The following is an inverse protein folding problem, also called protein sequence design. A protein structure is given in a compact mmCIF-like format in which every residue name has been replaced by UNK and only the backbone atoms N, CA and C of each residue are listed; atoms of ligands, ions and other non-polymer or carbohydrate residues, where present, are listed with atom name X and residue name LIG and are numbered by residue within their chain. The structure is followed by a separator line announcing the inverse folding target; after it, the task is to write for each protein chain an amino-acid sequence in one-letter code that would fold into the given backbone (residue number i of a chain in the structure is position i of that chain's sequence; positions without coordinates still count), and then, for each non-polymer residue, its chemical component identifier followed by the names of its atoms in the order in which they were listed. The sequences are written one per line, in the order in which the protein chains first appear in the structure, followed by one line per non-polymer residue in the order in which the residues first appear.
data_IF_545387214749
#
_entry.id   IF_545387214749
#
_cell.length_a   1.000
_cell.length_b   1.000
_cell.length_c   1.000
_cell.angle_alpha   90.00
_cell.angle_beta   90.00
_cell.angle_gamma   90.00
#
_symmetry.space_group_name_H-M   'P 1'
#
loop_
_entity.id
_entity.type
_entity.pdbx_description
1 polymer ?
#
# COMPACT_ATOMS: atom_id res chain seq x y z
N UNK A 1 1.24 -36.69 3.06
CA UNK A 1 2.13 -35.34 2.95
C UNK A 1 3.23 -35.30 2.07
N UNK A 2 3.24 -35.10 0.71
CA UNK A 2 4.12 -34.62 -0.16
C UNK A 2 5.86 -33.96 0.07
N UNK A 3 6.95 -34.36 0.28
CA UNK A 3 7.80 -33.61 1.13
C UNK A 3 8.36 -33.25 -0.40
N UNK A 4 8.39 -32.04 -0.21
CA UNK A 4 8.75 -31.16 -1.65
C UNK A 4 10.66 -30.73 -1.11
N UNK A 5 10.87 -31.23 -2.09
CA UNK A 5 12.76 -30.89 -2.23
C UNK A 5 13.14 -29.59 -1.74
N UNK A 6 14.17 -28.89 -1.39
CA UNK A 6 15.18 -28.18 -0.84
C UNK A 6 15.33 -26.91 -1.96
N UNK A 7 15.18 -27.87 -3.21
CA UNK A 7 15.82 -26.96 -4.06
C UNK A 7 14.18 -25.89 -4.29
N UNK A 8 13.34 -26.12 -4.03
CA UNK A 8 12.18 -25.41 -4.28
C UNK A 8 11.28 -24.49 -3.44
N UNK A 9 12.21 -24.45 -1.90
CA UNK A 9 12.16 -23.60 -1.26
C UNK A 9 12.77 -22.28 -1.69
N UNK A 10 13.95 -22.03 -2.43
CA UNK A 10 14.68 -20.96 -2.88
C UNK A 10 13.85 -20.16 -3.97
N UNK A 11 13.06 -20.56 -4.50
CA UNK A 11 12.23 -19.27 -5.32
C UNK A 11 11.63 -18.16 -4.39
N UNK A 12 11.81 -18.00 -3.97
CA UNK A 12 11.14 -16.50 -3.41
C UNK A 12 10.15 -15.80 -4.39
N UNK A 13 8.95 -15.55 -4.04
CA UNK A 13 8.02 -14.83 -5.17
C UNK A 13 8.55 -13.23 -5.61
N UNK A 14 8.58 -13.21 -6.77
CA UNK A 14 9.53 -12.26 -7.17
C UNK A 14 8.64 -11.10 -7.02
N UNK A 15 9.00 -10.00 -7.07
CA UNK A 15 8.00 -8.94 -6.99
C UNK A 15 7.29 -7.92 -8.12
N UNK A 16 7.99 -9.06 -9.16
CA UNK A 16 7.42 -8.97 -10.74
C UNK A 16 6.08 -9.39 -10.81
N UNK A 17 5.90 -10.80 -10.25
CA UNK A 17 5.10 -11.54 -10.06
C UNK A 17 3.91 -10.97 -9.10
N UNK A 18 4.41 -10.78 -8.33
CA UNK A 18 3.25 -9.67 -7.26
C UNK A 18 2.60 -8.32 -8.53
N UNK A 19 3.20 -8.01 -8.60
CA UNK A 19 3.09 -6.89 -9.68
C UNK A 19 1.93 -6.97 -11.01
N UNK A 20 2.57 -8.05 -11.50
CA UNK A 20 1.92 -8.56 -12.49
C UNK A 20 0.37 -8.73 -12.22
N UNK A 21 0.35 -9.98 -10.81
CA UNK A 21 -0.79 -10.00 -10.30
C UNK A 21 -1.93 -8.84 -10.52
N UNK A 22 -1.36 -7.65 -10.02
CA UNK A 22 -2.06 -6.66 -9.83
C UNK A 22 -2.81 -5.41 -11.19
N UNK A 23 -1.47 -5.67 -11.78
CA UNK A 23 -1.74 -5.62 -13.12
C UNK A 23 -2.72 -5.81 -14.50
N UNK A 24 -2.70 -7.28 -13.99
CA UNK A 24 -3.42 -8.03 -15.21
C UNK A 24 -4.57 -8.16 -14.35
N UNK A 25 -5.18 -8.42 -13.34
CA UNK A 25 -6.37 -9.22 -12.38
C UNK A 25 -7.03 -7.83 -11.97
N UNK A 26 -6.61 -6.87 -11.56
CA UNK A 26 -7.02 -6.40 -10.26
C UNK A 26 -7.16 -4.75 -10.51
N UNK A 27 -8.63 -4.66 -11.14
CA UNK A 27 -8.45 -2.86 -11.48
C UNK A 27 -9.18 -1.97 -10.96
N UNK A 28 -9.09 -0.35 -11.05
CA UNK A 28 -9.88 0.43 -10.20
C UNK A 28 -10.98 0.18 -9.78
N UNK A 29 -11.73 -0.65 -10.33
CA UNK A 29 -13.25 -0.72 -10.19
C UNK A 29 -13.65 -1.71 -9.01
N UNK A 30 -12.72 -2.27 -8.61
CA UNK A 30 -12.12 -3.06 -7.08
C UNK A 30 -12.35 -2.04 -6.02
N UNK A 31 -11.98 -1.37 -6.19
CA UNK A 31 -12.13 0.28 -4.93
C UNK A 31 -13.09 1.55 -5.15
N UNK A 32 -13.55 1.44 -6.29
CA UNK A 32 -14.44 2.64 -7.48
C UNK A 32 -15.93 2.20 -6.59
N UNK A 33 -16.32 3.42 -6.34
CA UNK A 33 -17.79 4.10 -5.60
C UNK A 33 -18.55 4.55 -6.70
N UNK A 34 -20.16 3.71 -7.00
CA UNK A 34 -20.98 4.66 -7.68
C UNK A 34 -20.58 5.80 -7.31
N UNK A 35 -20.86 7.26 -8.54
CA UNK A 35 -20.76 8.48 -8.08
C UNK A 35 -22.61 8.84 -7.86
N UNK A 36 -23.41 9.56 -6.71
CA UNK A 36 -24.16 10.31 -6.71
C UNK A 36 -24.41 11.30 -7.43
N UNK A 37 -25.60 11.42 -8.32
CA UNK A 37 -25.11 13.05 -8.94
C UNK A 37 -26.56 14.13 -8.74
N UNK A 38 -25.99 15.20 -8.47
CA UNK A 38 -27.06 16.31 -8.80
C UNK A 38 -27.18 17.37 -10.15
N UNK A 39 -28.11 18.35 -10.29
CA UNK A 39 -29.15 18.65 -11.23
C UNK A 39 -28.20 19.75 -11.47
N UNK A 40 -27.42 20.60 -12.40
CA UNK A 40 -26.93 21.97 -12.28
C UNK A 40 -27.58 23.40 -11.74
N UNK A 41 -29.45 23.29 -11.69
CA UNK A 41 -30.00 23.99 -11.09
C UNK A 41 -30.72 24.04 -9.80
N UNK A 42 -29.97 22.81 -9.42
CA UNK A 42 -30.25 22.56 -7.63
C UNK A 42 -29.90 23.73 -6.56
N UNK A 43 -29.89 24.01 -5.43
CA UNK A 43 -29.74 24.95 -4.99
C UNK A 43 -28.16 24.02 -4.23
N UNK A 44 -27.41 24.87 -3.88
CA UNK A 44 -26.17 24.70 -3.65
C UNK A 44 -25.88 24.15 -2.28
N UNK A 45 -26.58 24.99 -1.31
CA UNK A 45 -26.53 24.91 -0.02
C UNK A 45 -27.15 23.13 0.65
N UNK A 46 -28.23 23.12 -0.14
CA UNK A 46 -29.03 22.14 0.07
C UNK A 46 -28.45 20.59 -0.25
N UNK A 47 -27.63 20.56 -1.55
CA UNK A 47 -26.49 19.55 -1.89
C UNK A 47 -25.45 19.71 -1.03
N UNK A 48 -24.57 20.84 -0.85
CA UNK A 48 -23.25 20.74 0.60
C UNK A 48 -24.41 19.78 1.76
N UNK A 49 -25.64 20.35 2.52
CA UNK A 49 -25.82 19.73 3.32
C UNK A 49 -26.07 17.95 3.58
N UNK A 50 -26.62 17.92 2.10
CA UNK A 50 -26.55 16.12 1.75
C UNK A 50 -25.36 15.34 1.60
N UNK A 51 -24.51 16.19 1.12
CA UNK A 51 -23.11 15.94 1.01
C UNK A 51 -22.52 15.61 2.46
N UNK A 52 -22.96 16.52 3.27
CA UNK A 52 -22.48 16.35 4.63
C UNK A 52 -22.96 15.35 5.50
N UNK A 53 -24.11 14.93 5.10
CA UNK A 53 -25.05 13.88 5.81
C UNK A 53 -24.44 12.53 5.14
N UNK A 54 -24.42 12.43 3.81
CA UNK A 54 -23.57 11.34 3.41
C UNK A 54 -22.17 11.29 3.37
N UNK A 55 -21.40 11.92 3.96
CA UNK A 55 -19.52 12.41 3.75
C UNK A 55 -19.86 11.58 2.31
N UNK A 56 -20.12 12.85 1.43
CA UNK A 56 -19.77 12.67 0.20
C UNK A 56 -18.43 13.60 -0.17
N UNK A 57 -17.38 14.01 -0.23
CA UNK A 57 -16.67 15.00 -1.25
C UNK A 57 -16.77 15.62 -2.20
N UNK A 58 -17.59 14.95 -2.96
CA UNK A 58 -17.46 15.29 -4.76
C UNK A 58 -18.93 14.80 -4.62
N UNK A 59 -19.84 15.51 -5.81
CA UNK A 59 -20.95 14.94 -6.44
C UNK A 59 -20.84 14.84 -7.74
N UNK A 60 -21.44 14.03 -8.97
CA UNK A 60 -21.72 13.92 -9.92
C UNK A 60 -22.74 15.44 -10.36
N UNK A 61 -22.33 16.01 -11.65
CA UNK A 61 -23.14 16.94 -12.14
C UNK A 61 -24.06 16.22 -13.22
N UNK A 62 -25.44 16.20 -13.66
CA UNK A 62 -25.82 15.73 -14.37
C UNK A 62 -26.82 17.06 -15.41
N UNK A 63 -27.22 16.42 -16.56
CA UNK A 63 -27.57 16.73 -17.54
C UNK A 63 -27.77 15.25 -18.50
N UNK A 64 -29.62 15.56 -18.90
CA UNK A 64 -30.27 15.01 -20.08
C UNK A 64 -29.91 13.76 -19.60
N UNK A 65 -29.50 12.96 -18.32
CA UNK A 65 -28.87 11.67 -17.99
C UNK A 65 -27.79 11.21 -18.04
N UNK A 66 -27.09 12.42 -18.50
CA UNK A 66 -25.46 12.13 -18.62
C UNK A 66 -24.74 12.89 -17.43
N UNK A 67 -23.52 12.24 -17.10
CA UNK A 67 -22.65 13.06 -15.72
C UNK A 67 -21.34 13.70 -16.75
N UNK A 68 -21.72 14.89 -16.47
CA UNK A 68 -21.23 16.34 -17.54
C UNK A 68 -20.20 16.51 -16.94
N UNK A 69 -19.56 16.64 -15.40
CA UNK A 69 -18.86 17.23 -14.28
C UNK A 69 -18.99 16.97 -13.31
N UNK A 70 -18.86 17.57 -12.33
CA UNK A 70 -18.80 17.49 -10.68
C UNK A 70 -18.95 18.82 -9.78
N UNK A 71 -19.09 18.90 -8.34
CA UNK A 71 -19.17 19.99 -7.66
C UNK A 71 -18.52 19.13 -6.54
N UNK A 72 -17.71 20.12 -5.84
CA UNK A 72 -16.46 19.75 -4.29
C UNK A 72 -17.58 20.51 -3.43
N UNK A 73 -17.69 19.53 -2.14
CA UNK A 73 -18.53 19.74 -0.99
C UNK A 73 -18.51 21.15 -0.38
N UNK A 74 -16.68 21.54 -0.36
CA UNK A 74 -16.38 22.73 0.71
C UNK A 74 -16.22 23.73 -0.38
N UNK A 75 -16.45 23.63 -1.43
CA UNK A 75 -16.31 24.73 -2.59
C UNK A 75 -17.78 25.42 -2.65
N UNK A 76 -19.15 24.41 -2.40
CA UNK A 76 -20.63 24.88 -2.63
C UNK A 76 -20.27 25.65 -1.39
N UNK A 77 -21.74 26.93 -1.87
CA UNK A 77 -22.19 28.21 -1.18
C UNK A 77 -23.64 28.04 -1.68
N UNK A 78 -24.02 29.74 -1.02
CA UNK A 78 -25.52 29.92 -1.63
C UNK A 78 -25.47 30.05 -3.30
N UNK A 79 -26.32 29.83 -3.87
CA UNK A 79 -26.83 29.89 -5.65
C UNK A 79 -27.07 28.47 -5.87
N UNK A 80 -26.85 28.56 -7.37
CA UNK A 80 -27.29 26.97 -7.90
C UNK A 80 -25.63 26.01 -8.02
N UNK A 81 -26.24 24.81 -8.25
CA UNK A 81 -24.67 23.74 -8.51
C UNK A 81 -24.15 24.63 -9.54
N UNK A 82 -24.54 25.22 -11.19
CA UNK A 82 -24.52 25.53 -11.67
C UNK A 82 -22.86 26.67 -12.03
N UNK A 83 -23.21 27.14 -10.43
CA UNK A 83 -21.98 28.40 -10.09
C UNK A 83 -20.99 27.56 -9.75
N UNK A 84 -20.43 26.01 -9.12
CA UNK A 84 -19.39 25.49 -8.32
C UNK A 84 -19.44 24.75 -9.56
N UNK A 85 -20.11 24.10 -10.56
CA UNK A 85 -19.82 22.87 -11.75
C UNK A 85 -18.10 23.07 -12.31
N UNK A 86 -17.66 22.02 -12.13
CA UNK A 86 -16.69 21.80 -12.78
C UNK A 86 -16.52 20.51 -13.80
N UNK A 87 -15.72 21.12 -15.30
CA UNK A 87 -15.78 19.76 -16.07
C UNK A 87 -14.89 19.06 -15.76
N UNK A 88 -15.37 17.74 -16.04
CA UNK A 88 -13.81 16.97 -15.91
C UNK A 88 -12.75 17.48 -16.53
N UNK A 89 -11.36 16.52 -16.12
CA UNK A 89 -10.07 17.08 -16.62
C UNK A 89 -9.93 15.70 -17.74
N UNK A 90 -8.78 15.63 -18.64
CA UNK A 90 -8.52 14.19 -18.80
C UNK A 90 -7.79 13.75 -18.59
N UNK A 91 -7.00 14.52 -16.97
CA UNK A 91 -6.30 13.83 -16.09
C UNK A 91 -6.65 13.14 -15.08
N UNK A 92 -8.01 13.44 -14.67
CA UNK A 92 -8.85 12.85 -14.04
C UNK A 92 -9.92 11.97 -14.50
N UNK A 93 -9.64 11.71 -15.48
CA UNK A 93 -10.52 10.52 -16.06
C UNK A 93 -9.84 8.76 -16.29
N UNK A 94 -10.00 8.10 -15.93
CA UNK A 94 -9.73 6.83 -16.22
C UNK A 94 -10.50 5.39 -16.42
N UNK A 95 -10.04 4.41 -17.36
CA UNK A 95 -11.02 3.63 -17.60
C UNK A 95 -11.34 2.23 -16.46
N UNK A 96 -12.78 2.18 -16.69
CA UNK A 96 -12.92 1.01 -15.47
C UNK A 96 -11.68 -0.01 -15.41
N UNK A 97 -11.03 -0.37 -16.69
CA UNK A 97 -9.61 -1.06 -16.93
C UNK A 97 -8.44 -1.39 -16.86
N UNK A 98 -8.71 0.66 -15.80
CA UNK A 98 -7.22 0.50 -15.24
C UNK A 98 -6.91 -0.21 -14.60
N UNK A 99 -5.73 -0.74 -14.34
CA UNK A 99 -4.51 -1.40 -13.32
C UNK A 99 -4.71 -0.70 -11.73
N UNK A 100 -5.19 -1.51 -10.45
CA UNK A 100 -5.44 -0.75 -9.39
C UNK A 100 -3.89 -0.23 -9.16
N UNK A 101 -3.05 -0.90 -9.81
CA UNK A 101 -1.50 -0.40 -9.27
C UNK A 101 -1.13 0.90 -9.75
N UNK A 102 -1.66 1.21 -10.62
CA UNK A 102 -1.49 2.42 -11.42
C UNK A 102 -2.33 3.70 -11.16
N UNK A 103 -3.33 3.10 -10.15
CA UNK A 103 -4.06 3.96 -9.72
C UNK A 103 -3.18 5.01 -8.21
N UNK A 104 -2.80 4.26 -7.92
CA UNK A 104 -2.08 4.47 -7.16
C UNK A 104 -1.51 6.21 -7.56
N UNK A 105 -0.64 5.86 -8.36
CA UNK A 105 -0.12 6.87 -9.31
C UNK A 105 -0.24 8.16 -9.53
N UNK A 106 -1.84 7.84 -9.86
CA UNK A 106 -2.50 9.00 -10.25
C UNK A 106 -2.99 9.72 -8.91
N UNK A 107 -3.83 8.96 -7.72
CA UNK A 107 -4.11 9.15 -6.41
C UNK A 107 -2.72 10.23 -5.73
N UNK A 108 -1.70 10.15 -6.39
CA UNK A 108 -0.20 10.68 -5.51
C UNK A 108 -0.25 12.21 -6.29
N UNK A 109 -0.65 12.63 -7.66
CA UNK A 109 -1.06 13.80 -7.94
C UNK A 109 -2.05 14.01 -8.17
N UNK A 110 -3.35 13.84 -7.86
CA UNK A 110 -4.58 14.20 -7.71
C UNK A 110 -5.18 13.87 -6.77
N UNK A 111 -6.20 14.38 -5.66
CA UNK A 111 -6.66 13.90 -4.93
C UNK A 111 -8.29 12.79 -5.33
N UNK A 112 -8.42 12.73 -6.52
CA UNK A 112 -9.31 12.04 -7.42
C UNK A 112 -9.37 11.63 -8.25
N UNK A 113 -9.90 11.01 -8.60
CA UNK A 113 -10.26 10.04 -10.35
C UNK A 113 -11.59 9.69 -10.05
N UNK A 114 -12.11 9.94 -11.57
CA UNK A 114 -13.46 9.57 -11.79
C UNK A 114 -13.43 8.44 -13.08
N UNK A 115 -14.30 7.59 -13.21
CA UNK A 115 -14.02 6.26 -13.81
C UNK A 115 -15.11 6.16 -15.30
N UNK A 116 -14.11 5.90 -16.02
CA UNK A 116 -15.32 5.97 -17.57
C UNK A 116 -15.49 4.34 -17.43
N UNK A 117 -17.09 4.34 -17.45
CA UNK A 117 -17.64 2.80 -18.33
C UNK A 117 -18.35 3.23 -19.81
N UNK A 118 -17.62 2.71 -20.66
CA UNK A 118 -17.39 2.99 -22.08
C UNK A 118 -17.18 4.50 -22.22
N UNK A 119 -18.26 5.21 -22.61
CA UNK A 119 -18.32 6.87 -22.93
C UNK A 119 -18.55 7.51 -21.35
N UNK A 120 -18.88 6.97 -20.37
CA UNK A 120 -20.01 8.18 -19.42
C UNK A 120 -19.18 7.64 -18.45
N UNK A 121 -18.98 8.84 -17.29
CA UNK A 121 -18.45 8.95 -15.84
C UNK A 121 -19.58 8.38 -15.38
N UNK A 122 -19.28 7.10 -14.17
CA UNK A 122 -20.48 6.79 -13.26
C UNK A 122 -19.53 6.34 -12.03
N UNK A 123 -18.71 6.60 -11.65
CA UNK A 123 -17.68 5.93 -10.52
C UNK A 123 -16.40 7.38 -10.15
N UNK A 124 -16.27 7.15 -9.23
CA UNK A 124 -15.30 7.74 -8.47
C UNK A 124 -14.27 7.58 -7.70
N UNK A 125 -12.89 7.36 -7.11
CA UNK A 125 -12.44 6.76 -6.43
C UNK A 125 -11.41 8.45 -5.68
N UNK A 126 -11.48 8.50 -4.68
CA UNK A 126 -10.66 9.40 -3.67
C UNK A 126 -9.53 8.61 -2.88
N UNK A 127 -8.96 9.75 -1.96
CA UNK A 127 -7.54 9.37 -1.48
C UNK A 127 -8.28 8.36 -0.16
N UNK A 128 -9.81 8.21 0.52
CA UNK A 128 -10.49 7.47 1.44
C UNK A 128 -10.64 6.18 0.46
N UNK A 129 -10.72 5.99 -0.43
CA UNK A 129 -10.59 4.80 -0.98
C UNK A 129 -9.44 3.24 -0.84
N UNK A 130 -8.46 4.38 -0.76
CA UNK A 130 -7.44 3.34 -0.43
C UNK A 130 -6.95 3.16 1.03
N UNK A 131 -8.20 2.95 1.83
CA UNK A 131 -8.66 2.09 2.97
C UNK A 131 -8.97 0.67 2.75
N UNK A 132 -8.94 0.46 1.04
CA UNK A 132 -10.09 -0.74 1.18
C UNK A 132 -9.33 -2.11 1.00
N UNK A 133 -10.01 -3.18 0.75
CA UNK A 133 -9.04 -4.66 1.24
C UNK A 133 -7.97 -4.54 -0.06
N UNK A 134 -8.10 -4.12 -1.27
CA UNK A 134 -7.50 -4.56 -2.10
C UNK A 134 -6.01 -4.02 -2.41
N UNK A 135 -6.02 -2.50 -1.42
CA UNK A 135 -4.99 -1.84 -1.23
C UNK A 135 -4.43 -2.35 -0.19
N UNK A 136 -5.23 -2.84 0.95
CA UNK A 136 -4.44 -3.14 2.09
C UNK A 136 -4.04 -4.69 1.59
N UNK A 137 -4.25 -5.17 0.60
CA UNK A 137 -3.96 -6.99 0.47
C UNK A 137 -2.47 -5.98 -0.45
N UNK A 138 -2.46 -5.54 -1.39
CA UNK A 138 -1.19 -5.62 -1.83
C UNK A 138 -0.23 -4.88 -0.86
N UNK A 139 -0.29 -3.64 -0.13
CA UNK A 139 0.59 -3.46 1.05
C UNK A 139 1.34 -4.24 1.67
N UNK A 140 0.15 -5.22 2.51
CA UNK A 140 0.64 -6.38 3.10
C UNK A 140 1.30 -7.30 2.15
N UNK A 141 1.25 -7.64 1.01
CA UNK A 141 2.01 -8.69 0.01
C UNK A 141 3.38 -7.86 -0.29
N UNK A 142 3.15 -6.66 -0.76
CA UNK A 142 4.61 -5.69 -0.58
C UNK A 142 5.62 -6.26 0.58
N UNK A 143 5.20 -6.18 1.78
CA UNK A 143 5.53 -6.01 3.03
C UNK A 143 6.32 -7.54 3.53
N UNK A 144 5.48 -8.15 3.28
CA UNK A 144 5.57 -9.72 3.12
C UNK A 144 6.73 -10.29 2.18
N UNK A 145 6.57 -9.95 1.13
CA UNK A 145 7.96 -9.87 0.08
C UNK A 145 9.15 -9.28 0.17
N UNK A 146 8.91 -8.18 1.24
CA UNK A 146 10.21 -7.74 1.51
C UNK A 146 10.96 -8.88 2.68
N UNK A 147 10.27 -8.60 3.79
CA UNK A 147 10.47 -9.40 4.89
C UNK A 147 11.01 -11.32 4.42
N UNK A 148 10.58 -11.53 3.31
CA UNK A 148 11.08 -13.02 3.17
C UNK A 148 12.37 -12.48 2.14
N UNK A 149 12.85 -11.61 1.39
CA UNK A 149 13.93 -11.13 0.71
C UNK A 149 15.00 -11.02 2.19
N UNK A 150 14.95 -10.15 2.74
CA UNK A 150 15.54 -9.88 4.04
C UNK A 150 15.73 -11.19 4.26
N UNK A 151 14.56 -12.24 5.15
CA UNK A 151 15.31 -13.01 5.51
C UNK A 151 16.48 -14.25 4.66
N UNK A 152 16.21 -14.63 3.41
CA UNK A 152 17.05 -14.53 2.79
C UNK A 152 18.51 -14.61 2.67
N UNK A 153 18.78 -12.92 2.59
CA UNK A 153 19.51 -12.36 2.49
C UNK A 153 20.63 -12.36 3.61
N UNK A 154 19.66 -11.99 4.97
CA UNK A 154 20.53 -12.79 6.35
C UNK A 154 20.98 -14.15 5.83
N UNK A 155 20.38 -15.06 5.86
CA UNK A 155 21.03 -16.43 6.11
C UNK A 155 22.16 -16.63 4.75
N UNK A 156 21.95 -16.25 3.69
CA UNK A 156 22.94 -15.46 2.70
C UNK A 156 24.26 -15.23 3.23
N UNK A 157 24.25 -13.79 3.97
CA UNK A 157 25.22 -13.29 4.50
C UNK A 157 26.26 -13.35 5.52
N UNK A 158 24.81 -14.37 6.82
CA UNK A 158 25.25 -14.68 8.20
C UNK A 158 25.04 -16.17 8.37
N UNK A 159 25.89 -17.10 7.63
CA UNK A 159 25.83 -18.68 7.66
C UNK A 159 25.84 -18.56 9.57
N UNK A 160 25.70 -20.00 9.66
CA UNK A 160 25.79 -20.48 11.07
C UNK A 160 24.88 -19.38 12.26
N UNK A 161 23.95 -18.71 12.33
CA UNK A 161 23.62 -17.73 12.98
C UNK A 161 24.39 -16.48 13.33
N UNK A 162 24.90 -16.46 12.32
CA UNK A 162 26.88 -15.30 12.94
C UNK A 162 25.74 -13.76 12.76
N UNK A 163 24.67 -13.42 12.36
CA UNK A 163 23.42 -12.43 12.49
C UNK A 163 23.39 -11.87 14.13
N UNK A 164 23.31 -12.98 15.20
CA UNK A 164 23.82 -12.66 16.40
C UNK A 164 24.62 -11.82 17.01
N UNK A 165 25.59 -11.50 16.81
CA UNK A 165 26.12 -10.09 16.68
C UNK A 165 25.58 -8.92 16.54
N UNK A 166 24.93 -8.60 15.82
CA UNK A 166 24.09 -7.64 15.46
C UNK A 166 23.00 -7.24 15.84
N UNK A 167 22.78 -7.83 16.82
CA UNK A 167 21.38 -8.16 17.64
C UNK A 167 21.66 -7.92 19.46
N UNK A 168 20.96 -7.62 20.17
CA UNK A 168 21.15 -7.61 21.70
C UNK A 168 20.72 -8.86 22.23
N UNK A 169 21.32 -8.96 23.29
CA UNK A 169 20.89 -10.33 24.73
C UNK A 169 19.51 -10.44 24.36
N UNK A 170 18.59 -9.42 24.70
CA UNK A 170 17.12 -9.55 25.03
C UNK A 170 16.69 -9.85 23.50
N UNK A 171 16.79 -9.47 22.63
CA UNK A 171 16.13 -9.61 21.37
C UNK A 171 16.53 -11.20 20.67
N UNK A 172 17.93 -11.35 21.00
CA UNK A 172 17.74 -13.09 20.44
C UNK A 172 17.59 -14.10 21.93
N UNK A 173 17.51 -13.66 23.03
CA UNK A 173 16.39 -14.78 23.92
C UNK A 173 14.87 -14.76 23.66
N UNK A 174 14.21 -13.50 22.79
CA UNK A 174 12.54 -13.56 22.16
C UNK A 174 13.02 -14.48 20.97
N UNK A 175 13.73 -14.17 19.86
CA UNK A 175 14.02 -15.08 18.76
C UNK A 175 14.14 -16.85 19.71
N UNK A 176 14.78 -17.10 20.43
CA UNK A 176 15.04 -18.25 20.98
C UNK A 176 13.73 -18.75 21.60
N UNK A 177 13.03 -18.16 22.44
CA UNK A 177 12.04 -18.79 23.02
C UNK A 177 11.00 -18.86 21.99
N UNK A 178 10.77 -18.25 20.93
CA UNK A 178 9.47 -18.10 19.92
C UNK A 178 10.20 -19.42 19.39
N UNK A 179 11.56 -19.91 18.99
CA UNK A 179 11.82 -21.03 18.42
C UNK A 179 11.79 -22.11 19.16
N UNK A 180 11.87 -21.96 20.39
CA UNK A 180 11.85 -23.44 21.08
C UNK A 180 10.04 -24.01 21.28
N UNK A 181 9.36 -22.81 21.04
CA UNK A 181 8.02 -23.04 21.58
C UNK A 181 7.81 -23.55 19.37
N UNK A 182 7.95 -22.76 18.73
CA UNK A 182 7.47 -23.79 17.56
C UNK A 182 7.99 -24.94 17.52
N UNK A 183 9.40 -25.33 17.30
CA UNK A 183 10.12 -26.27 17.86
C UNK A 183 9.15 -26.97 18.71
N UNK A 184 8.79 -27.13 19.44
CA UNK A 184 7.74 -28.23 20.22
C UNK A 184 6.31 -28.35 19.58
N UNK A 185 5.83 -27.70 18.78
CA UNK A 185 4.55 -27.93 17.81
C UNK A 185 5.05 -28.72 16.66
N UNK A 186 6.80 -29.20 16.03
CA UNK A 186 7.25 -29.86 15.31
C UNK A 186 7.11 -28.81 13.92
N UNK A 187 7.20 -27.78 13.61
CA UNK A 187 7.70 -27.53 12.85
C UNK A 187 8.46 -26.98 12.47
N UNK A 188 9.44 -27.07 10.67
CA UNK A 188 10.15 -27.63 10.41
C UNK A 188 11.25 -25.96 10.01
N UNK A 189 11.82 -25.00 10.93
CA UNK A 189 11.96 -24.08 10.77
C UNK A 189 13.56 -23.68 11.72
N UNK A 190 13.95 -22.63 11.33
CA UNK A 190 15.34 -22.24 11.82
C UNK A 190 14.96 -21.18 12.63
N UNK A 191 16.27 -20.73 13.79
CA UNK A 191 16.16 -19.51 14.59
C UNK A 191 16.04 -18.03 13.78
N UNK A 192 16.69 -18.26 13.06
CA UNK A 192 16.63 -17.11 11.87
C UNK A 192 14.92 -16.75 11.15
N UNK A 193 13.92 -17.64 11.01
CA UNK A 193 12.53 -17.81 11.05
C UNK A 193 11.56 -17.22 12.36
N UNK A 194 12.52 -16.97 13.57
CA UNK A 194 11.19 -16.54 14.56
C UNK A 194 12.09 -14.71 14.76
N UNK A 195 12.85 -14.60 13.66
CA UNK A 195 13.47 -13.02 13.80
C UNK A 195 12.28 -12.13 13.03
N UNK A 196 11.49 -10.82 14.04
CA UNK A 196 10.67 -10.38 13.45
C UNK A 196 11.31 -8.94 12.80
N UNK A 197 10.48 -8.41 11.82
CA UNK A 197 11.03 -7.53 11.26
C UNK A 197 12.69 -5.83 11.61
N UNK A 198 11.89 -5.85 13.26
CA UNK A 198 12.82 -5.07 13.76
C UNK A 198 14.10 -5.56 13.82
N UNK A 199 14.13 -6.94 14.35
CA UNK A 199 15.35 -7.84 14.15
C UNK A 199 16.63 -7.71 12.74
N UNK A 200 15.73 -8.28 11.71
CA UNK A 200 15.92 -8.09 10.35
C UNK A 200 16.53 -6.59 9.80
N UNK A 201 15.82 -5.69 10.06
CA UNK A 201 16.53 -3.99 10.03
C UNK A 201 17.70 -3.84 10.93
N UNK A 202 18.18 -4.28 11.80
CA UNK A 202 18.87 -4.18 12.77
C UNK A 202 20.48 -4.94 12.45
N UNK A 203 19.88 -6.36 12.14
CA UNK A 203 20.75 -6.83 11.32
C UNK A 203 21.48 -5.90 10.02
N UNK A 204 20.66 -5.83 9.28
CA UNK A 204 20.95 -5.26 7.67
C UNK A 204 21.82 -4.12 8.03
N UNK A 205 20.76 -3.16 8.81
CA UNK A 205 21.53 -1.70 9.17
C UNK A 205 22.99 -1.72 9.49
N UNK A 206 23.11 -2.53 10.54
CA UNK A 206 24.58 -2.60 11.37
C UNK A 206 25.67 -3.44 10.35
N UNK A 207 25.36 -4.04 9.41
CA UNK A 207 26.30 -4.20 8.18
C UNK A 207 26.36 -3.59 6.89
N UNK A 208 27.41 -2.53 7.01
CA UNK A 208 27.47 -1.53 6.09
C UNK A 208 27.74 -2.01 4.71
N UNK A 209 28.31 -3.19 4.17
CA UNK A 209 28.69 -3.33 2.89
C UNK A 209 27.03 -3.70 2.37
N UNK A 210 25.95 -4.92 3.30
CA UNK A 210 24.69 -4.94 3.26
C UNK A 210 23.96 -3.67 2.70
N UNK A 211 23.91 -2.73 3.95
CA UNK A 211 23.39 -1.64 3.59
C UNK A 211 23.29 -1.25 2.31
N UNK A 212 24.83 -1.29 1.97
CA UNK A 212 25.09 -0.04 0.68
C UNK A 212 24.46 -1.07 -0.65
N UNK A 213 24.56 -2.36 -0.93
CA UNK A 213 24.12 -3.20 -1.57
C UNK A 213 22.49 -2.97 -1.95
N UNK A 214 21.52 -2.78 -0.80
CA UNK A 214 20.42 -2.60 -0.64
C UNK A 214 19.93 -1.10 -0.85
N UNK A 215 21.01 0.04 -1.26
CA UNK A 215 20.50 1.34 -1.50
C UNK A 215 20.21 2.06 -0.15
N UNK A 216 20.86 2.05 0.87
CA UNK A 216 20.48 2.72 2.28
C UNK A 216 21.84 3.29 2.47
N UNK A 217 21.37 4.81 2.08
CA UNK A 217 22.31 5.80 2.39
C UNK A 217 22.95 5.85 3.57
N UNK A 218 22.11 5.78 4.39
CA UNK A 218 22.64 5.72 6.28
C UNK A 218 21.74 5.07 6.88
N UNK A 219 22.26 4.76 7.63
CA UNK A 219 21.65 4.01 9.34
C UNK A 219 20.81 4.78 9.70
N UNK A 220 20.84 5.83 9.85
CA UNK A 220 19.13 6.46 10.53
C UNK A 220 18.02 6.46 9.51
N UNK A 221 18.27 7.36 8.08
CA UNK A 221 17.48 6.94 6.94
C UNK A 221 16.40 5.91 7.05
N UNK A 222 17.53 4.43 6.78
CA UNK A 222 17.14 3.15 6.95
C UNK A 222 16.54 2.77 8.45
N UNK A 223 16.83 3.65 9.34
CA UNK A 223 15.82 3.30 10.64
C UNK A 223 14.85 4.25 10.58
N UNK A 224 14.29 5.25 10.21
CA UNK A 224 13.22 5.88 9.79
C UNK A 224 12.37 4.69 9.08
N UNK A 225 12.70 4.28 7.89
CA UNK A 225 12.22 3.59 6.42
C UNK A 225 11.62 2.89 7.38
N UNK A 226 12.34 1.66 8.19
CA UNK A 226 11.76 0.33 8.68
C UNK A 226 11.14 0.96 9.85
N UNK A 227 11.28 1.77 10.62
CA UNK A 227 9.36 2.07 11.66
C UNK A 227 8.58 2.62 11.09
N UNK A 228 8.56 3.26 9.95
CA UNK A 228 7.45 3.53 9.42
C UNK A 228 6.32 2.27 9.03
N UNK A 229 7.50 1.39 8.22
CA UNK A 229 7.25 0.27 7.30
C UNK A 229 6.51 -0.80 8.55
N UNK A 230 6.77 -0.83 9.44
CA UNK A 230 6.52 -1.56 10.48
C UNK A 230 5.16 -1.35 11.45
N UNK A 231 5.05 -0.11 11.49
CA UNK A 231 3.97 0.24 11.85
C UNK A 231 2.65 0.52 10.88
N UNK A 232 3.42 0.96 9.76
CA UNK A 232 2.08 0.06 8.48
C UNK A 232 1.71 -1.25 8.63
N UNK A 233 2.58 -2.35 8.43
CA UNK A 233 2.44 -3.71 9.01
C UNK A 233 1.17 -4.03 10.26
N UNK A 234 1.95 -3.06 11.34
CA UNK A 234 0.84 -3.47 12.14
C UNK A 234 -0.42 -2.84 11.69
N UNK A 235 -0.66 -1.58 11.10
CA UNK A 235 -1.78 -1.45 10.88
C UNK A 235 -2.81 -2.13 10.22
N UNK A 236 -2.35 -2.34 9.30
CA UNK A 236 -2.66 -3.49 8.47
C UNK A 236 -3.23 -4.96 9.01
N UNK A 237 -2.11 -5.54 9.83
CA UNK A 237 -2.86 -6.52 10.56
C UNK A 237 -3.45 -6.67 11.87
N UNK A 238 -4.14 -5.21 12.10
CA UNK A 238 -5.13 -4.65 12.94
C UNK A 238 -6.35 -4.15 12.55
N UNK A 239 -5.99 -4.18 11.05
CA UNK A 239 -7.67 -3.29 10.53
C UNK A 239 -7.69 -2.31 10.67
N UNK A 240 -6.53 -1.25 10.68
CA UNK A 240 -5.95 0.13 11.50
C UNK A 240 -6.33 0.88 10.46
N UNK A 241 -6.54 2.38 10.52
CA UNK A 241 -6.86 3.52 9.25
C UNK A 241 -5.10 2.93 8.86
N UNK A 242 -4.80 2.82 7.42
CA UNK A 242 -3.28 2.71 7.22
C UNK A 242 -2.28 4.14 7.47
N UNK A 243 -3.26 5.92 7.71
CA UNK A 243 -2.77 6.96 7.17
C UNK A 243 -3.25 7.45 8.45
N UNK A 244 -3.41 7.01 9.37
CA UNK A 244 -4.13 7.40 11.09
C UNK A 244 -2.71 8.34 11.44
N UNK A 245 -1.69 8.38 11.18
CA UNK A 245 -0.34 9.21 11.69
C UNK A 245 0.60 9.64 10.40
N UNK A 246 0.72 9.47 9.54
CA UNK A 246 0.96 10.07 7.69
C UNK A 246 0.05 10.85 7.00
N UNK A 247 0.48 11.91 6.39
CA UNK A 247 0.15 12.27 5.20
C UNK A 247 0.05 10.59 3.83
N UNK A 248 -0.93 11.25 3.37
CA UNK A 248 -0.85 10.18 1.83
C UNK A 248 0.34 10.15 1.08
N UNK A 249 1.47 11.75 1.27
CA UNK A 249 2.70 11.73 0.26
C UNK A 249 3.57 11.11 1.16
N UNK A 250 3.33 10.99 2.97
CA UNK A 250 4.59 9.82 3.34
C UNK A 250 4.05 8.22 3.13
N UNK A 251 3.06 7.88 2.80
CA UNK A 251 2.51 6.76 2.81
C UNK A 251 2.50 6.36 1.11
N UNK A 252 2.63 7.25 0.04
CA UNK A 252 3.71 7.19 -1.19
C UNK A 252 4.39 6.70 -1.20
N UNK A 253 5.45 7.93 -0.77
CA UNK A 253 6.99 8.00 -0.47
C UNK A 253 7.43 6.08 -0.13
N UNK A 254 6.36 5.60 1.27
CA UNK A 254 6.71 4.13 1.77
C UNK A 254 6.59 3.47 0.43
N UNK A 255 5.78 3.54 0.28
CA UNK A 255 5.32 2.21 -1.54
C UNK A 255 6.60 2.69 -2.11
N UNK A 256 6.83 3.36 -2.49
CA UNK A 256 8.07 3.85 -3.52
C UNK A 256 9.49 3.62 -2.92
N UNK A 257 10.14 3.63 -1.89
CA UNK A 257 10.89 2.94 -1.05
C UNK A 257 10.71 1.62 -0.75
N UNK A 258 10.09 1.30 -0.53
CA UNK A 258 9.43 -0.27 -0.46
C UNK A 258 9.75 -1.23 -2.06
N UNK A 259 9.34 -0.73 -3.08
CA UNK A 259 9.37 -0.92 -4.41
C UNK A 259 10.85 -1.03 -4.60
N UNK A 260 11.58 -0.06 -4.17
CA UNK A 260 13.05 0.32 -4.94
C UNK A 260 13.91 -0.78 -4.24
N UNK A 261 13.51 -1.30 -2.62
CA UNK A 261 14.37 -1.81 -2.13
C UNK A 261 14.05 -3.73 -2.51
N UNK A 262 12.94 -3.73 -2.75
CA UNK A 262 12.38 -4.73 -3.22
C UNK A 262 13.61 -5.10 -4.28
N UNK A 263 13.26 -4.52 -5.74
CA UNK A 263 14.23 -4.38 -6.60
C UNK A 263 16.09 -4.68 -6.25
N UNK A 264 16.38 -3.35 -5.68
CA UNK A 264 17.68 -4.25 -4.93
C UNK A 264 17.75 -5.61 -4.08
N UNK A 265 16.63 -6.26 -3.71
CA UNK A 265 16.74 -7.33 -3.20
C UNK A 265 16.75 -8.58 -4.00
N UNK A 266 15.85 -8.15 -5.30
CA UNK A 266 16.08 -9.62 -6.29
C UNK A 266 17.51 -9.35 -6.97
N UNK A 267 17.96 -8.18 -7.15
CA UNK A 267 19.31 -8.81 -7.28
C UNK A 267 20.28 -9.08 -6.62
N UNK A 268 20.33 -9.47 -5.72
CA UNK A 268 21.39 -10.17 -4.99
C UNK A 268 21.18 -11.43 -4.61
#
# INVERSE_FOLDING_TARGET
MSYIPKQQRDKVSSYKNLRSLYEQNITVNSISETMDTCHLHEDAEMIRRMMVIKDYDVLGVEDKGIVIGYVVRNELKEGSCEEYYRSFSPTELVSESTPLIDTLFFLKEIDRIFILEGNRVTKVVTLADLQKPPIRMLLFGLISLLEMHLYRIINHYFPEDTWKTHLNTNRISLAEELFSLRKSQNEAIQLSDCLQICDKRDIVLNEKPLRERLGIETKSKGNHYFKQLEKLRNNLAHSQNINTQNSWDEMFLLIEQTEKLLGACEKM
#
